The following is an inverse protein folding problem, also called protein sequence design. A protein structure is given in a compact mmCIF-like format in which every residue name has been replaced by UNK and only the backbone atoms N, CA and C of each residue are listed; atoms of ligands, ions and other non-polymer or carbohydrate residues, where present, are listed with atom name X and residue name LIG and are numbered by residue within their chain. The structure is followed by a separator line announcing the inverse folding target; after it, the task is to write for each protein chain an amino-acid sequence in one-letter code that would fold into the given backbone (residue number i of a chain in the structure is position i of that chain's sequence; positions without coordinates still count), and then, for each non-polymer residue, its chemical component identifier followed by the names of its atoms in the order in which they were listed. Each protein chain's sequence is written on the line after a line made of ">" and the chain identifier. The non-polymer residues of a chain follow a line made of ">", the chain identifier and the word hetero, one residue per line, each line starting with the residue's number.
data_IF_663475485398
#
_entry.id   IF_663475485398
#
_cell.length_a   1.000
_cell.length_b   1.000
_cell.length_c   1.000
_cell.angle_alpha   90.00
_cell.angle_beta   90.00
_cell.angle_gamma   90.00
#
_symmetry.space_group_name_H-M   'P 1'
#
loop_
_entity.id
_entity.type
_entity.pdbx_description
1 polymer ?
#
# COMPACT_ATOMS: atom_id res chain seq x y z
N UNK A 1 -20.68 -7.15 -5.16
CA UNK A 1 -19.38 -7.33 -5.15
C UNK A 1 -19.00 -6.89 -3.67
N UNK A 2 -18.26 -8.08 -2.99
CA UNK A 2 -17.61 -7.87 -1.92
C UNK A 2 -16.04 -7.37 -1.58
N UNK A 3 -15.83 -6.38 -0.66
CA UNK A 3 -14.15 -6.13 -0.25
C UNK A 3 -14.08 -6.48 1.02
N UNK A 4 -13.55 -7.45 0.32
CA UNK A 4 -12.72 -8.42 1.96
C UNK A 4 -11.20 -8.80 1.93
N UNK A 5 -10.94 -9.09 3.07
CA UNK A 5 -9.11 -8.79 3.44
C UNK A 5 -8.29 -9.87 2.01
N UNK A 6 -9.03 -10.73 1.53
CA UNK A 6 -8.82 -11.96 0.52
C UNK A 6 -8.38 -10.60 -0.71
N UNK A 7 -9.39 -9.71 -1.28
CA UNK A 7 -9.34 -9.06 -2.25
C UNK A 7 -8.39 -8.08 -2.18
N UNK A 8 -7.98 -7.65 -0.69
CA UNK A 8 -7.01 -6.69 -0.58
C UNK A 8 -5.30 -7.44 -0.77
N UNK A 9 -5.38 -8.94 -0.46
CA UNK A 9 -4.29 -9.55 -0.60
C UNK A 9 -3.90 -10.09 -1.82
N UNK A 10 -5.10 -10.13 -2.61
CA UNK A 10 -4.71 -10.59 -3.95
C UNK A 10 -4.57 -9.39 -5.14
N UNK A 11 -4.84 -8.06 -4.63
CA UNK A 11 -4.31 -6.76 -5.42
C UNK A 11 -3.21 -6.59 -4.56
N UNK A 12 -2.47 -6.72 -3.28
CA UNK A 12 -1.11 -7.00 -3.56
C UNK A 12 -0.36 -7.46 -4.34
N UNK A 13 -0.45 -8.68 -4.18
CA UNK A 13 0.14 -10.09 -5.10
C UNK A 13 0.25 -9.66 -6.14
N UNK A 14 -0.94 -8.89 -7.07
CA UNK A 14 -0.77 -9.08 -8.56
C UNK A 14 -0.03 -7.66 -8.78
N UNK A 15 -0.10 -6.61 -7.67
CA UNK A 15 1.13 -5.16 -8.24
C UNK A 15 2.61 -6.16 -8.15
N UNK A 16 2.63 -7.07 -6.92
CA UNK A 16 4.00 -7.28 -6.83
C UNK A 16 4.50 -8.09 -7.96
N UNK A 17 3.26 -8.82 -8.35
CA UNK A 17 3.64 -9.89 -9.74
C UNK A 17 4.26 -8.72 -10.79
N UNK A 18 3.50 -7.64 -11.33
CA UNK A 18 3.50 -6.93 -11.97
C UNK A 18 4.59 -5.89 -12.04
N UNK A 19 5.34 -5.69 -10.53
CA UNK A 19 6.06 -5.00 -11.18
C UNK A 19 7.42 -5.47 -11.27
N UNK A 20 7.10 -6.85 -11.25
CA UNK A 20 8.83 -8.13 -11.18
C UNK A 20 8.56 -8.96 -12.91
N UNK A 21 7.60 -9.06 -12.95
CA UNK A 21 7.42 -9.82 -14.60
C UNK A 21 8.41 -9.46 -15.54
N UNK A 22 8.90 -8.18 -15.90
CA UNK A 22 10.04 -7.61 -16.62
C UNK A 22 11.33 -8.65 -16.58
N UNK A 23 11.54 -9.16 -15.60
CA UNK A 23 12.59 -9.88 -14.92
C UNK A 23 12.53 -11.36 -15.25
N UNK A 24 11.33 -11.82 -15.86
CA UNK A 24 11.17 -13.22 -15.83
C UNK A 24 9.86 -13.55 -14.78
N UNK A 25 9.45 -14.69 -14.83
CA UNK A 25 8.30 -15.30 -14.16
C UNK A 25 9.09 -15.57 -12.47
N UNK A 26 7.53 -14.85 -11.98
CA UNK A 26 7.52 -14.62 -10.23
C UNK A 26 7.28 -15.83 -9.41
N UNK A 27 8.08 -15.99 -8.95
CA UNK A 27 7.80 -17.42 -8.26
C UNK A 27 6.48 -16.92 -6.67
N UNK A 28 5.43 -17.70 -6.74
CA UNK A 28 4.97 -17.39 -5.07
C UNK A 28 5.57 -17.51 -3.78
N UNK A 29 6.83 -18.23 -3.99
CA UNK A 29 7.60 -18.04 -2.64
C UNK A 29 8.13 -16.75 -2.65
N UNK A 30 8.76 -16.15 -4.23
CA UNK A 30 9.35 -15.01 -3.69
C UNK A 30 8.23 -13.63 -3.20
N UNK A 31 6.79 -13.71 -3.65
CA UNK A 31 5.63 -13.04 -3.10
C UNK A 31 5.46 -12.90 -1.84
N UNK A 32 5.22 -14.49 -0.99
CA UNK A 32 4.83 -14.88 0.12
C UNK A 32 6.12 -14.42 0.98
N UNK A 33 7.79 -13.78 0.94
CA UNK A 33 8.55 -13.46 1.86
C UNK A 33 8.39 -12.07 1.65
N UNK A 34 8.41 -11.53 0.72
CA UNK A 34 8.02 -9.87 0.74
C UNK A 34 7.00 -9.41 1.31
N UNK A 35 5.36 -9.94 0.61
CA UNK A 35 4.24 -9.54 0.99
C UNK A 35 4.09 -9.80 2.20
N UNK A 36 4.59 -11.10 3.51
CA UNK A 36 4.52 -11.64 4.58
C UNK A 36 2.97 -12.18 4.14
N UNK A 37 2.74 -12.91 3.16
CA UNK A 37 1.36 -13.51 2.80
C UNK A 37 1.85 -15.22 2.86
N UNK A 38 0.79 -15.97 3.54
CA UNK A 38 1.83 -17.49 3.83
C UNK A 38 1.30 -17.87 2.04
N UNK A 39 2.53 -18.83 1.74
CA UNK A 39 2.46 -19.80 0.05
C UNK A 39 1.34 -19.91 0.06
N UNK A 40 0.33 -21.26 0.96
CA UNK A 40 -0.77 -21.37 0.41
C UNK A 40 -1.17 -20.93 0.51
N UNK A 41 -2.23 -19.46 0.91
CA UNK A 41 -2.84 -18.71 0.90
C UNK A 41 -2.72 -18.44 -0.89
N UNK A 42 -1.32 -18.14 -1.03
CA UNK A 42 -1.21 -17.15 -2.37
C UNK A 42 -1.31 -18.41 -3.28
N UNK A 43 -1.30 -19.84 -3.14
CA UNK A 43 -1.51 -20.88 -4.23
C UNK A 43 -3.02 -20.69 -4.11
N UNK A 44 -3.97 -20.91 -3.44
CA UNK A 44 -5.57 -20.30 -3.39
C UNK A 44 -5.63 -18.81 -4.62
N UNK A 45 -5.00 -18.25 -4.13
CA UNK A 45 -5.43 -17.02 -4.92
C UNK A 45 -4.65 -17.16 -6.56
N UNK A 46 -3.68 -17.28 -6.79
CA UNK A 46 -3.72 -17.76 -8.14
C UNK A 46 -4.22 -18.92 -8.81
N UNK A 47 -4.56 -19.41 -7.92
CA UNK A 47 -5.25 -21.17 -8.17
C UNK A 47 -6.70 -20.16 -8.99
N UNK A 48 -7.09 -19.22 -8.73
CA UNK A 48 -8.51 -18.28 -8.88
C UNK A 48 -8.25 -17.67 -9.80
N UNK A 49 -6.86 -16.78 -9.85
CA UNK A 49 -6.68 -15.92 -10.78
C UNK A 49 -6.52 -16.18 -12.33
N UNK A 50 -5.72 -18.22 -12.05
CA UNK A 50 -5.63 -18.38 -13.37
C UNK A 50 -6.48 -19.29 -14.24
N UNK A 51 -7.67 -19.68 -13.08
CA UNK A 51 -9.09 -19.88 -14.47
C UNK A 51 -9.50 -18.75 -14.60
N UNK A 52 -9.56 -17.10 -13.91
CA UNK A 52 -10.00 -16.28 -14.86
C UNK A 52 -9.04 -15.59 -15.87
N UNK A 53 -8.41 -16.49 -16.17
CA UNK A 53 -7.22 -16.03 -17.65
C UNK A 53 -6.51 -14.50 -16.77
N UNK A 54 -6.26 -13.87 -15.93
CA UNK A 54 -5.38 -12.82 -14.96
C UNK A 54 -4.37 -12.98 -15.12
N UNK A 55 -3.91 -14.63 -14.72
CA UNK A 55 -2.33 -14.82 -14.82
C UNK A 55 -2.05 -16.26 -15.17
N UNK A 56 -1.14 -16.37 -15.84
CA UNK A 56 -0.19 -17.76 -16.36
C UNK A 56 0.75 -18.42 -15.47
N UNK A 57 0.72 -19.72 -15.66
CA UNK A 57 1.79 -20.50 -15.13
C UNK A 57 2.43 -20.86 -15.58
N UNK A 58 4.00 -20.90 -15.58
CA UNK A 58 5.01 -21.38 -16.15
C UNK A 58 5.67 -22.32 -15.50
N UNK A 59 5.59 -23.52 -16.24
CA UNK A 59 6.18 -24.90 -15.21
C UNK A 59 7.96 -24.68 -15.35
N UNK A 60 8.91 -25.76 -14.60
CA UNK A 60 9.97 -26.22 -14.46
C UNK A 60 11.09 -25.20 -13.62
N UNK A 61 12.33 -25.63 -13.50
CA UNK A 61 13.06 -24.87 -13.22
C UNK A 61 12.99 -23.27 -12.91
N UNK A 62 13.28 -22.53 -12.18
CA UNK A 62 12.89 -20.57 -12.25
C UNK A 62 11.27 -20.22 -13.09
N UNK A 63 10.34 -21.38 -13.03
CA UNK A 63 8.94 -21.43 -13.22
C UNK A 63 8.46 -20.68 -12.40
N UNK A 64 6.91 -20.03 -12.29
CA UNK A 64 6.32 -19.19 -11.84
C UNK A 64 5.20 -18.67 -12.42
N UNK A 65 4.61 -17.32 -12.03
CA UNK A 65 3.48 -16.62 -12.63
C UNK A 65 3.64 -15.47 -13.72
N UNK A 66 3.06 -15.31 -14.69
CA UNK A 66 3.35 -13.92 -15.40
C UNK A 66 1.91 -13.33 -15.39
N UNK A 67 1.43 -12.47 -15.97
CA UNK A 67 -0.09 -11.75 -16.48
C UNK A 67 0.05 -12.20 -17.64
N UNK A 68 -1.30 -12.80 -17.83
CA UNK A 68 -1.95 -13.39 -18.66
C UNK A 68 -2.14 -12.43 -19.84
N UNK A 69 -2.64 -11.16 -19.05
CA UNK A 69 -3.37 -10.09 -19.99
C UNK A 69 -2.14 -8.87 -19.72
N UNK A 70 -2.29 -7.81 -20.58
CA UNK A 70 -1.42 -6.65 -20.41
C UNK A 70 -1.99 -5.52 -18.52
N UNK A 71 -0.89 -5.22 -17.97
CA UNK A 71 -1.39 -4.59 -16.81
C UNK A 71 -2.50 -3.45 -16.80
N UNK A 72 -2.34 -2.98 -18.40
CA UNK A 72 -3.40 -1.51 -18.25
C UNK A 72 -4.88 -2.17 -18.98
N UNK A 73 -5.06 -3.38 -19.14
CA UNK A 73 -6.04 -4.47 -19.82
C UNK A 73 -6.69 -5.20 -18.80
N UNK A 74 -6.05 -5.41 -17.21
CA UNK A 74 -6.68 -5.41 -15.51
C UNK A 74 -6.96 -4.72 -14.71
N UNK A 75 -8.13 -4.43 -14.53
CA UNK A 75 -8.73 -4.04 -13.79
C UNK A 75 -8.73 -4.34 -11.92
N UNK A 76 -9.07 -3.70 -10.93
CA UNK A 76 -8.80 -3.68 -10.04
C UNK A 76 -10.01 -4.45 -9.59
N UNK A 77 -11.34 -4.56 -10.25
CA UNK A 77 -12.80 -4.97 -9.73
C UNK A 77 -12.49 -6.34 -10.74
N UNK A 78 -11.52 -6.78 -11.52
CA UNK A 78 -11.30 -7.60 -12.22
C UNK A 78 -10.47 -8.85 -11.08
N UNK A 79 -9.62 -8.33 -10.72
CA UNK A 79 -9.01 -9.41 -9.48
C UNK A 79 -9.60 -9.47 -8.53
N UNK A 80 -10.46 -8.68 -7.54
CA UNK A 80 -11.72 -8.81 -6.52
C UNK A 80 -12.68 -10.05 -7.24
N UNK A 81 -13.07 -9.47 -8.37
CA UNK A 81 -14.29 -10.71 -8.77
C UNK A 81 -13.67 -12.14 -8.97
N UNK A 82 -12.35 -11.78 -9.45
CA UNK A 82 -11.85 -13.52 -9.45
C UNK A 82 -11.88 -14.32 -8.58
N UNK A 83 -11.34 -13.42 -7.35
CA UNK A 83 -10.52 -14.26 -6.05
C UNK A 83 -11.75 -14.70 -4.80
N UNK A 84 -12.76 -13.52 -5.08
CA UNK A 84 -13.95 -13.71 -4.37
C UNK A 84 -14.87 -14.64 -4.89
N UNK A 85 -15.20 -15.68 -4.07
CA UNK A 85 -16.33 -16.04 -4.89
C UNK A 85 -17.96 -15.55 -4.69
N UNK A 86 -18.68 -15.10 -5.71
CA UNK A 86 -19.87 -14.72 -5.49
C UNK A 86 -20.82 -15.14 -4.18
N UNK A 87 -20.25 -14.38 -3.29
CA UNK A 87 -20.79 -14.36 -2.01
C UNK A 87 -21.53 -12.57 -1.74
N UNK A 88 -22.58 -12.51 -2.13
CA UNK A 88 -23.63 -11.40 -1.89
C UNK A 88 -23.84 -10.84 -0.75
N UNK A 89 -23.15 -9.62 -0.62
CA UNK A 89 -23.06 -8.72 0.10
C UNK A 89 -24.51 -8.13 0.87
N UNK A 90 -25.35 -8.24 0.10
CA UNK A 90 -27.25 -7.98 0.39
C UNK A 90 -28.02 -8.63 0.86
N UNK A 91 -27.18 -10.61 0.68
CA UNK A 91 -28.11 -11.73 0.86
C UNK A 91 -29.63 -11.58 0.02
N UNK A 92 -29.75 -10.83 -1.24
CA UNK A 92 -30.36 -10.60 -1.84
C UNK A 92 -30.21 -10.68 -3.61
N UNK A 93 -29.02 -11.18 -3.85
CA UNK A 93 -28.98 -11.60 -5.19
C UNK A 93 -28.85 -10.47 -5.79
N UNK A 94 -28.73 -9.36 -6.02
CA UNK A 94 -28.92 -8.11 -6.33
C UNK A 94 -30.44 -8.10 -7.07
N UNK A 95 -31.44 -9.07 -6.83
CA UNK A 95 -32.96 -9.61 -7.05
C UNK A 95 -34.16 -8.88 -6.31
N UNK A 96 -33.72 -8.20 -5.42
CA UNK A 96 -34.33 -7.46 -4.66
C UNK A 96 -34.92 -8.44 -3.09
N UNK A 97 -34.93 -9.33 -3.25
CA UNK A 97 -35.40 -10.46 -2.22
C UNK A 97 -34.27 -10.72 -1.17
N UNK A 98 -34.25 -10.45 0.09
CA UNK A 98 -33.44 -10.61 0.86
C UNK A 98 -33.92 -11.74 1.83
N UNK A 99 -33.28 -13.04 2.03
CA UNK A 99 -33.31 -13.59 2.86
C UNK A 99 -33.43 -13.50 4.18
N UNK A 100 -34.20 -12.40 4.69
CA UNK A 100 -34.71 -12.10 5.93
C UNK A 100 -35.82 -11.30 5.76
N UNK A 101 -36.15 -10.77 4.91
CA UNK A 101 -37.76 -9.79 5.15
C UNK A 101 -38.80 -10.79 5.62
N UNK A 102 -39.57 -10.64 6.81
CA UNK A 102 -40.71 -11.47 6.36
C UNK A 102 -41.83 -10.40 5.50
N UNK A 103 -41.83 -10.00 4.38
CA UNK A 103 -42.56 -8.40 3.63
C UNK A 103 -43.14 -9.37 2.77
N UNK A 104 -44.45 -9.43 2.44
CA UNK A 104 -45.12 -10.18 1.39
C UNK A 104 -44.71 -9.81 -0.20
N UNK A 105 -43.73 -9.22 -0.40
CA UNK A 105 -43.33 -8.35 -1.58
C UNK A 105 -41.17 -8.42 -1.39
N UNK A 106 -41.03 -9.56 -0.75
CA UNK A 106 -39.51 -9.28 -0.81
C UNK A 106 -38.55 -8.39 -0.75
N UNK A 107 -39.04 -7.14 -1.27
CA UNK A 107 -38.49 -6.05 -1.52
C UNK A 107 -38.21 -5.80 0.48
N UNK A 108 -36.63 -5.59 0.28
CA UNK A 108 -35.98 -4.97 1.28
C UNK A 108 -35.88 -3.46 1.25
N UNK A 109 -36.41 -2.75 1.85
CA UNK A 109 -36.84 -1.10 2.49
C UNK A 109 -35.42 0.00 2.16
N UNK A 110 -34.21 -1.11 2.25
CA UNK A 110 -32.75 -0.41 1.85
C UNK A 110 -32.05 -0.38 0.65
N UNK A 111 -33.01 -1.50 -0.25
CA UNK A 111 -32.15 -2.40 -1.47
C UNK A 111 -31.47 -1.51 -2.46
N UNK A 112 -32.49 0.06 -2.60
CA UNK A 112 -32.06 0.60 -4.12
C UNK A 112 -30.30 1.55 -3.11
N UNK A 113 -30.53 1.83 -1.95
CA UNK A 113 -29.67 2.54 -1.64
C UNK A 113 -28.43 1.55 -1.60
N UNK A 114 -28.44 0.80 -0.79
CA UNK A 114 -26.89 -0.44 -1.21
C UNK A 114 -27.15 -1.28 -2.42
N UNK A 115 -27.65 -0.95 -3.31
CA UNK A 115 -27.84 -1.62 -4.96
C UNK A 115 -26.88 0.04 -5.51
N UNK A 116 -27.16 1.46 -4.98
CA UNK A 116 -26.71 2.37 -5.78
C UNK A 116 -25.31 2.35 -5.58
N UNK A 117 -24.81 1.89 -3.61
CA UNK A 117 -23.09 2.63 -3.28
C UNK A 117 -22.48 1.13 -3.87
N UNK A 118 -23.20 -0.51 -4.24
CA UNK A 118 -22.70 -1.33 -4.46
C UNK A 118 -22.30 -1.17 -5.84
N UNK A 119 -22.81 -0.66 -7.10
CA UNK A 119 -22.60 0.17 -8.17
C UNK A 119 -21.83 1.07 -8.41
N UNK A 120 -21.06 2.16 -7.56
CA UNK A 120 -20.44 2.89 -7.47
C UNK A 120 -19.19 2.09 -7.19
N UNK A 121 -19.35 1.56 -6.35
CA UNK A 121 -17.86 0.75 -5.65
C UNK A 121 -17.27 0.26 -7.08
N UNK A 122 -18.50 -0.60 -7.72
CA UNK A 122 -17.59 -1.70 -8.98
C UNK A 122 -17.10 -0.44 -9.93
N UNK A 123 -18.09 0.54 -10.02
CA UNK A 123 -17.29 1.75 -11.34
C UNK A 123 -16.10 2.47 -10.83
N UNK A 124 -15.81 2.30 -9.92
CA UNK A 124 -14.71 3.26 -9.44
C UNK A 124 -13.72 1.81 -9.58
N UNK A 125 -13.68 0.76 -9.15
CA UNK A 125 -12.67 -0.15 -9.00
C UNK A 125 -12.36 -0.63 -10.31
N UNK A 126 -13.57 -0.76 -11.14
CA UNK A 126 -13.51 -1.21 -12.69
C UNK A 126 -12.88 0.40 -13.64
N UNK A 127 -12.66 1.46 -13.30
CA UNK A 127 -11.89 2.49 -13.65
C UNK A 127 -9.98 2.30 -13.33
N UNK A 128 -10.30 1.66 -11.58
CA UNK A 128 -8.30 1.98 -12.22
C UNK A 128 -7.98 0.26 -12.35
N UNK A 129 -6.86 0.68 -13.02
CA UNK A 129 -6.19 -0.28 -13.96
C UNK A 129 -4.93 -0.89 -12.99
N UNK A 130 -4.62 -1.94 -13.01
CA UNK A 130 -3.01 -2.76 -12.76
C UNK A 130 -1.85 -1.36 -12.91
N UNK A 131 -1.83 -1.85 -14.09
CA UNK A 131 -1.21 -0.57 -14.63
C UNK A 131 -0.66 0.67 -13.59
N UNK A 132 -1.88 1.76 -13.28
CA UNK A 132 -1.88 2.46 -12.75
C UNK A 132 -1.44 2.20 -11.00
N UNK A 133 -1.55 1.43 -10.58
CA UNK A 133 -1.36 0.96 -9.55
C UNK A 133 0.07 0.49 -9.22
N UNK A 134 0.55 0.05 -10.42
CA UNK A 134 1.98 -0.32 -10.77
C UNK A 134 2.88 1.12 -10.55
N UNK A 135 2.32 2.26 -11.45
CA UNK A 135 2.91 3.03 -11.43
C UNK A 135 2.95 4.28 -10.23
N UNK A 136 1.81 4.69 -9.80
CA UNK A 136 2.10 4.25 -8.35
C UNK A 136 2.86 4.19 -7.76
N UNK A 137 2.96 2.39 -7.42
CA UNK A 137 4.48 1.95 -6.77
C UNK A 137 5.54 2.66 -6.87
N UNK A 138 6.00 2.58 -8.45
CA UNK A 138 7.31 3.11 -9.23
C UNK A 138 7.15 4.71 -8.87
N UNK A 139 6.31 5.43 -8.75
CA UNK A 139 6.69 6.89 -8.48
C UNK A 139 6.85 7.30 -7.04
N UNK A 140 6.64 5.92 -5.76
CA UNK A 140 6.89 6.21 -4.78
C UNK A 140 8.43 6.13 -4.53
N UNK A 141 8.79 4.69 -5.15
CA UNK A 141 10.06 4.25 -5.24
C UNK A 141 11.01 4.91 -5.52
N UNK A 142 11.18 6.20 -6.42
CA UNK A 142 11.44 6.89 -7.62
C UNK A 142 11.65 7.62 -6.70
N UNK A 143 10.52 8.21 -6.29
CA UNK A 143 11.18 9.59 -4.95
C UNK A 143 11.99 9.26 -4.05
N UNK A 144 13.11 10.34 -4.14
CA UNK A 144 14.03 10.31 -3.07
C UNK A 144 13.30 10.29 -1.18
N UNK A 145 13.84 9.57 -1.00
CA UNK A 145 13.46 9.58 0.67
C UNK A 145 14.02 10.86 1.11
N UNK A 146 13.77 11.80 1.15
CA UNK A 146 14.26 12.91 1.46
C UNK A 146 14.23 12.59 3.11
N UNK A 147 15.05 12.17 3.39
CA UNK A 147 15.50 12.07 5.58
C UNK A 147 15.50 13.82 5.70
N UNK A 148 14.32 14.10 5.84
CA UNK A 148 14.12 15.38 6.65
C UNK A 148 14.34 15.23 8.23
N UNK A 149 16.24 15.30 8.37
CA UNK A 149 16.56 15.57 9.04
C UNK A 149 15.96 16.58 10.58
N UNK A 150 15.53 15.88 10.95
CA UNK A 150 14.69 15.96 12.04
C UNK A 150 15.28 16.88 13.21
N UNK A 151 16.86 16.76 13.07
CA UNK A 151 17.69 18.00 14.69
C UNK A 151 17.02 19.39 13.78
N UNK A 152 16.18 19.59 15.30
CA UNK A 152 16.22 20.85 15.47
C UNK A 152 17.56 21.26 16.04
N UNK A 153 17.94 22.36 15.36
CA UNK A 153 19.21 23.17 15.75
C UNK A 153 19.38 23.48 16.92
N UNK A 154 20.21 22.44 18.20
CA UNK A 154 19.86 23.72 19.57
C UNK A 154 20.64 24.95 19.16
N UNK A 155 19.64 25.48 19.97
CA UNK A 155 20.08 26.80 20.21
C UNK A 155 21.46 26.80 20.06
N UNK A 156 22.28 27.25 19.43
CA UNK A 156 23.66 28.11 19.94
C UNK A 156 23.60 28.66 20.75
N UNK A 157 24.37 28.49 21.83
CA UNK A 157 24.30 29.36 23.21
C UNK A 157 24.77 30.63 22.99
N UNK A 158 24.09 31.97 23.07
CA UNK A 158 24.63 33.34 22.83
C UNK A 158 25.97 32.90 23.01
N UNK A 159 26.83 34.03 22.59
CA UNK A 159 28.34 34.62 22.65
C UNK A 159 28.05 34.78 24.18
N UNK A 160 29.29 34.54 25.32
CA UNK A 160 28.89 34.89 26.62
C UNK A 160 29.82 36.39 26.62
N UNK A 161 28.29 37.04 27.50
CA UNK A 161 29.57 38.58 27.87
C UNK A 161 30.62 38.49 27.84
N UNK A 162 31.85 39.61 27.57
CA UNK A 162 33.51 39.33 27.74
C UNK A 162 33.49 40.07 29.25
N UNK A 163 33.67 38.71 29.91
CA UNK A 163 34.25 39.32 31.50
C UNK A 163 35.05 40.20 31.67
N UNK A 164 34.70 41.43 31.98
CA UNK A 164 35.83 42.54 32.26
C UNK A 164 36.56 42.25 33.12
N UNK A 165 38.03 42.21 32.80
CA UNK A 165 38.76 42.23 33.46
C UNK A 165 38.79 43.40 33.95
N UNK A 166 39.20 43.55 35.43
CA UNK A 166 39.60 44.83 36.34
C UNK A 166 41.84 44.70 35.55
N UNK A 167 42.08 46.03 35.64
CA UNK A 167 43.09 45.91 35.46
C UNK A 167 44.12 46.25 36.49
N UNK A 168 45.23 44.75 36.36
CA UNK A 168 46.13 44.39 37.66
C UNK A 168 46.68 45.73 36.99
N UNK A 169 46.97 46.68 38.24
CA UNK A 169 48.04 48.03 38.43
C UNK A 169 49.18 47.22 37.97
N UNK A 170 50.29 48.09 37.28
CA UNK A 170 51.72 47.77 36.86
C UNK A 170 52.56 47.81 38.05
N UNK A 171 53.53 46.63 38.38
CA UNK A 171 54.61 46.41 39.28
C UNK A 171 55.31 47.60 38.83
N UNK A 172 55.49 48.66 40.00
CA UNK A 172 56.67 49.91 40.21
C UNK A 172 57.66 49.34 41.03
N UNK A 173 58.62 48.64 40.54
CA UNK A 173 60.19 48.93 41.47
C UNK A 173 60.08 50.22 41.19
N UNK A 174 60.18 51.16 42.00
CA UNK A 174 61.33 52.27 42.25
C UNK A 174 60.97 53.04 43.83
N UNK A 175 62.09 53.29 44.59
CA UNK A 175 62.02 54.58 45.43
C UNK A 175 62.48 53.67 47.33
N UNK A 176 63.10 53.67 47.51
CA UNK A 176 64.57 54.49 48.00
C UNK A 176 64.07 55.63 49.49
N UNK A 177 64.63 54.84 50.41
CA UNK A 177 65.28 55.60 51.59
C UNK A 177 64.65 56.96 52.57
N UNK A 178 64.70 56.56 54.00
CA UNK A 178 64.88 57.72 54.77
C UNK A 178 63.28 57.98 55.85
N UNK A 179 63.78 57.83 57.00
CA UNK A 179 63.95 58.36 58.04
C UNK A 179 63.87 57.84 59.19
#
# INVERSE_FOLDING_TARGET
>A
MRLTTKGRFAVTAMIDLALRQEQGPVTLAGISQRQRISLSYLEQLFGKLRRHEIVESVRGPGGGYNLARRAQDVTVADIIIAVDEPLDATQCGGKGTCDGSKQPDGHCMTHELWSTLNQKMVEYLDSVSLQDLVDQQRAREGAPAVLRDRRTPEPVAAPAEPVRTMPLGPNSVFNIASS
#
